data_IF_103093147865
#
_entry.id   IF_103093147865
#
_cell.length_a   1.000
_cell.length_b   1.000
_cell.length_c   1.000
_cell.angle_alpha   90.00
_cell.angle_beta   90.00
_cell.angle_gamma   90.00
#
_symmetry.space_group_name_H-M   'P 1'
#
loop_
_entity.id
_entity.type
_entity.pdbx_description
1 polymer ?
#
# COMPACT_ATOMS: atom_id res chain seq x y z
N UNK A 1 -11.28 -18.54 -6.05
CA UNK A 1 -12.44 -18.00 -5.26
C UNK A 1 -11.32 -16.59 -5.47
N UNK A 2 -12.19 -15.31 -5.47
CA UNK A 2 -11.54 -14.29 -5.80
C UNK A 2 -11.14 -13.80 -4.52
N UNK A 3 -10.00 -13.58 -3.97
CA UNK A 3 -9.57 -13.07 -2.61
C UNK A 3 -10.45 -11.24 -2.26
N UNK A 4 -10.93 -11.38 -1.18
CA UNK A 4 -11.81 -9.46 -1.03
C UNK A 4 -10.26 -9.10 -1.03
N UNK A 5 -10.56 -7.65 -1.37
CA UNK A 5 -9.71 -6.16 -1.60
C UNK A 5 -8.76 -6.17 0.02
N UNK A 6 -10.01 -6.33 1.14
CA UNK A 6 -9.65 -6.22 2.24
C UNK A 6 -8.43 -7.55 2.81
N UNK A 7 -8.99 -8.41 2.63
CA UNK A 7 -7.64 -9.49 2.46
C UNK A 7 -6.19 -9.61 2.01
N UNK A 8 -6.27 -8.64 0.69
CA UNK A 8 -5.25 -8.37 -0.53
C UNK A 8 -4.68 -6.98 0.65
N UNK A 9 -5.27 -6.45 0.61
CA UNK A 9 -5.15 -5.28 1.73
C UNK A 9 -4.25 -5.53 2.71
N UNK A 10 -4.26 -6.49 3.98
CA UNK A 10 -4.11 -7.01 4.90
C UNK A 10 -3.05 -7.37 4.70
N UNK A 11 -2.47 -8.15 3.65
CA UNK A 11 -1.86 -9.38 3.44
C UNK A 11 -0.14 -8.06 2.50
N UNK A 12 -0.68 -7.21 2.11
CA UNK A 12 0.13 -5.94 1.52
C UNK A 12 0.77 -5.80 2.61
N UNK A 13 -0.08 -5.25 3.43
CA UNK A 13 0.36 -4.27 4.75
C UNK A 13 1.69 -5.14 5.74
N UNK A 14 1.30 -6.24 5.72
CA UNK A 14 2.22 -7.58 6.62
C UNK A 14 3.12 -7.61 5.59
N UNK A 15 3.12 -7.31 4.41
CA UNK A 15 4.74 -8.08 3.55
C UNK A 15 4.96 -6.35 3.62
N UNK A 16 5.04 -5.63 3.51
CA UNK A 16 5.49 -4.11 3.53
C UNK A 16 6.16 -4.23 4.82
N UNK A 17 5.12 -4.38 5.65
CA UNK A 17 5.93 -3.90 7.32
C UNK A 17 7.19 -5.22 7.49
N UNK A 18 7.41 -6.08 6.75
CA UNK A 18 8.60 -6.62 6.21
C UNK A 18 9.75 -6.44 5.68
N UNK A 19 9.35 -6.13 4.68
CA UNK A 19 10.12 -5.32 3.31
C UNK A 19 10.90 -3.94 4.05
N UNK A 20 10.18 -3.02 4.95
CA UNK A 20 11.06 -1.93 5.32
C UNK A 20 11.52 -2.26 6.55
N UNK A 21 11.18 -3.41 7.07
CA UNK A 21 12.45 -3.71 8.21
C UNK A 21 13.76 -4.30 7.91
N UNK A 22 13.52 -5.18 7.34
CA UNK A 22 14.58 -5.85 6.61
C UNK A 22 15.19 -5.05 5.59
N UNK A 23 14.95 -3.87 4.83
CA UNK A 23 15.69 -2.93 4.33
C UNK A 23 16.63 -2.24 5.37
N UNK A 24 15.98 -1.68 6.77
CA UNK A 24 16.24 -0.80 7.39
C UNK A 24 17.58 -1.99 8.19
N UNK A 25 17.54 -2.97 8.55
CA UNK A 25 17.93 -3.76 9.05
C UNK A 25 19.55 -3.79 8.20
N UNK A 26 19.20 -4.10 7.11
CA UNK A 26 20.50 -4.25 5.45
C UNK A 26 21.07 -2.77 5.60
N UNK A 27 20.81 -2.01 5.63
CA UNK A 27 21.11 -0.58 5.90
C UNK A 27 22.01 0.15 7.01
N UNK A 28 21.43 -0.51 8.19
CA UNK A 28 22.47 -0.62 9.60
C UNK A 28 23.60 -1.22 9.40
N UNK A 29 23.16 -2.25 9.30
CA UNK A 29 24.50 -3.35 8.38
C UNK A 29 26.01 -2.47 7.47
N UNK A 30 25.65 -0.95 7.09
CA UNK A 30 26.01 -0.71 5.69
C UNK A 30 26.53 0.55 6.34
N UNK A 31 27.23 0.59 7.42
CA UNK A 31 27.90 2.44 8.26
C UNK A 31 28.23 2.70 7.01
N UNK A 32 27.89 3.89 6.36
CA UNK A 32 28.82 4.67 5.45
C UNK A 32 28.39 5.49 4.46
N UNK A 33 27.45 4.86 3.72
CA UNK A 33 26.84 5.62 2.71
C UNK A 33 25.91 6.44 2.86
N UNK A 34 25.85 8.13 2.37
CA UNK A 34 24.40 8.84 2.90
C UNK A 34 23.46 8.29 2.31
N UNK A 35 22.44 8.18 3.79
CA UNK A 35 21.25 7.13 3.38
C UNK A 35 20.11 8.19 2.94
N UNK A 36 19.57 8.25 1.69
CA UNK A 36 18.15 9.72 1.65
C UNK A 36 17.42 8.87 1.98
N UNK A 37 17.18 8.97 3.47
CA UNK A 37 16.20 7.22 3.95
C UNK A 37 14.45 7.89 3.94
N UNK A 38 14.16 7.42 3.05
CA UNK A 38 13.03 7.78 3.37
C UNK A 38 11.95 6.89 4.09
N UNK A 39 11.61 6.56 5.33
CA UNK A 39 11.14 6.02 5.81
C UNK A 39 9.49 5.63 5.61
N UNK A 40 9.13 4.42 5.08
CA UNK A 40 7.76 4.31 4.57
C UNK A 40 6.67 3.91 6.24
N UNK A 41 5.86 4.95 6.05
CA UNK A 41 4.77 4.60 6.75
C UNK A 41 4.81 5.59 8.40
N UNK A 42 4.15 4.91 9.50
CA UNK A 42 4.67 5.31 11.10
C UNK A 42 5.88 4.73 11.62
N UNK A 43 6.62 5.13 12.35
CA UNK A 43 7.58 4.08 12.95
C UNK A 43 7.55 3.94 14.57
N UNK A 44 7.13 2.98 14.73
CA UNK A 44 6.96 2.21 16.31
C UNK A 44 5.08 2.18 16.12
N UNK A 45 4.79 1.59 14.89
CA UNK A 45 4.15 0.87 14.74
C UNK A 45 3.55 -0.10 13.08
N UNK A 46 3.09 -1.01 13.28
CA UNK A 46 2.89 -1.90 11.90
C UNK A 46 2.54 -0.85 10.64
N UNK A 47 3.17 -1.26 9.70
CA UNK A 47 2.56 -0.16 8.34
C UNK A 47 1.28 -0.72 8.15
N UNK A 48 0.41 0.30 7.68
CA UNK A 48 -0.98 0.54 6.99
C UNK A 48 -1.06 1.59 6.20
N UNK A 49 -1.40 1.32 4.70
CA UNK A 49 -1.44 2.09 3.48
C UNK A 49 -2.02 4.05 3.90
N UNK A 50 -2.46 3.51 5.14
CA UNK A 50 -3.48 5.02 5.51
C UNK A 50 -2.38 6.11 6.38
N UNK A 51 -0.96 5.57 6.61
CA UNK A 51 0.00 6.05 7.45
C UNK A 51 0.90 6.92 6.24
N UNK A 52 1.07 6.57 4.45
CA UNK A 52 2.02 6.63 3.33
C UNK A 52 1.55 8.03 2.98
N UNK A 53 1.42 9.27 3.74
CA UNK A 53 1.49 10.76 2.93
C UNK A 53 2.54 11.09 2.94
N UNK A 54 2.14 11.39 1.81
CA UNK A 54 0.68 12.83 1.05
C UNK A 54 -0.03 11.19 0.01
N UNK A 55 0.70 9.91 0.58
CA UNK A 55 -0.24 9.28 -0.89
C UNK A 55 -1.55 8.85 -0.52
N UNK A 56 -2.95 8.79 -0.83
CA UNK A 56 -3.96 7.79 -0.89
C UNK A 56 -3.75 6.83 -1.42
N UNK A 57 -4.13 5.95 -0.60
CA UNK A 57 -4.48 4.31 -0.99
C UNK A 57 -5.26 3.50 -1.15
N UNK A 58 -6.36 3.31 -2.17
CA UNK A 58 -7.73 2.61 -1.76
C UNK A 58 -7.52 1.59 -2.79
N UNK A 59 -8.48 0.55 -2.08
CA UNK A 59 -8.70 -1.07 -2.70
C UNK A 59 -9.92 -0.75 -2.71
N UNK A 60 -10.03 -1.40 -3.84
CA UNK A 60 -11.21 -1.55 -4.79
C UNK A 60 -11.72 -3.10 -5.10
N UNK A 61 -12.59 -3.58 -4.93
CA UNK A 61 -12.81 -5.09 -6.09
C UNK A 61 -13.63 -4.33 -7.45
N UNK A 62 -13.24 -5.67 -8.43
CA UNK A 62 -13.60 -5.41 -9.82
C UNK A 62 -13.28 -6.31 -10.57
N UNK A 63 -14.13 -6.49 -11.85
CA UNK A 63 -14.14 -7.35 -12.54
C UNK A 63 -13.87 -6.87 -14.18
N UNK A 64 -12.84 -6.99 -14.82
CA UNK A 64 -12.73 -6.84 -15.68
C UNK A 64 -13.62 -7.29 -17.36
N UNK A 65 -13.72 -8.78 -16.69
CA UNK A 65 -14.65 -9.75 -17.70
C UNK A 65 -15.91 -9.49 -17.44
N UNK A 66 -16.39 -9.26 -16.22
CA UNK A 66 -18.19 -8.57 -15.71
C UNK A 66 -18.11 -7.71 -15.14
N UNK A 67 -17.74 -6.24 -15.35
CA UNK A 67 -17.69 -5.00 -14.20
C UNK A 67 -19.35 -5.31 -13.54
N UNK A 68 -19.80 -4.88 -12.25
CA UNK A 68 -21.14 -4.50 -11.89
C UNK A 68 -20.76 -2.91 -12.12
N UNK A 69 -22.30 -2.71 -12.74
CA UNK A 69 -22.54 -1.49 -12.48
C UNK A 69 -21.88 -0.69 -11.52
N UNK A 70 -21.83 -0.93 -9.80
CA UNK A 70 -21.41 -0.49 -8.62
C UNK A 70 -19.91 -0.32 -9.06
N UNK A 71 -19.26 -1.40 -9.35
CA UNK A 71 -17.81 -1.41 -9.61
C UNK A 71 -17.13 -0.24 -10.34
N UNK A 72 -18.26 -0.16 -11.62
CA UNK A 72 -17.80 1.15 -12.56
C UNK A 72 -17.58 2.07 -11.86
N UNK A 73 -19.08 2.27 -11.11
CA UNK A 73 -19.10 3.88 -10.66
C UNK A 73 -17.85 3.46 -9.55
N UNK A 74 -17.62 3.36 -8.89
CA UNK A 74 -16.31 3.78 -7.82
C UNK A 74 -15.50 3.81 -8.17
N UNK A 75 -15.13 3.32 -9.62
CA UNK A 75 -13.56 3.08 -10.12
C UNK A 75 -13.71 4.88 -10.59
N UNK A 76 -14.53 5.24 -11.24
CA UNK A 76 -15.60 6.37 -11.89
C UNK A 76 -15.20 7.54 -10.94
N UNK A 77 -15.55 7.03 -10.12
CA UNK A 77 -15.73 8.28 -8.72
C UNK A 77 -14.27 8.67 -7.93
N UNK A 78 -13.30 7.53 -7.93
CA UNK A 78 -12.44 7.45 -7.69
C UNK A 78 -11.58 8.00 -8.87
N UNK A 79 -11.32 7.94 -9.87
CA UNK A 79 -10.51 8.71 -11.43
C UNK A 79 -11.23 10.00 -11.15
N UNK A 80 -11.93 10.33 -11.01
CA UNK A 80 -12.22 11.76 -10.88
C UNK A 80 -11.84 12.63 -9.46
N UNK A 81 -11.41 11.71 -8.51
CA UNK A 81 -10.48 12.42 -7.26
C UNK A 81 -9.34 12.93 -7.66
N UNK A 82 -8.48 11.96 -8.48
CA UNK A 82 -6.85 12.00 -8.62
C UNK A 82 -6.93 12.51 -10.14
N UNK A 83 -7.66 12.38 -10.82
CA UNK A 83 -7.35 13.16 -12.68
C UNK A 83 -7.53 15.24 -12.62
#
# INVERSE_FOLDING_TARGET
MAKSSKVIQSQLEKEMNVLRTTQISALESTEGQANNNTFLGKRGKDFQFSDVRPIVVDFAEFSAESPEEAQLSALKSWLAKVA
#
